data_IF_502203632249
#
_entry.id   IF_502203632249
#
_cell.length_a   1.000
_cell.length_b   1.000
_cell.length_c   1.000
_cell.angle_alpha   90.00
_cell.angle_beta   90.00
_cell.angle_gamma   90.00
#
_symmetry.space_group_name_H-M   'P 1'
#
loop_
_entity.id
_entity.type
_entity.pdbx_description
1 polymer ?
#
# COMPACT_ATOMS: atom_id res chain seq x y z
N UNK A 1 33.91 11.36 -18.02
CA UNK A 1 34.35 9.57 -17.49
C UNK A 1 34.90 9.14 -19.04
N UNK A 2 36.08 8.30 -18.60
CA UNK A 2 37.20 7.84 -19.49
C UNK A 2 36.53 6.23 -19.78
N UNK A 3 36.04 5.92 -20.93
CA UNK A 3 35.93 4.45 -20.48
C UNK A 3 36.96 3.81 -21.18
N UNK A 4 37.50 2.84 -20.82
CA UNK A 4 38.55 2.08 -20.48
C UNK A 4 38.12 0.73 -21.51
N UNK A 5 38.69 0.11 -22.10
CA UNK A 5 38.66 -1.26 -22.77
C UNK A 5 39.09 -2.17 -22.19
N UNK A 6 38.48 -3.32 -21.97
CA UNK A 6 38.36 -4.59 -20.84
C UNK A 6 38.44 -5.94 -21.46
N UNK A 7 39.19 -7.04 -21.47
CA UNK A 7 38.61 -7.95 -22.12
C UNK A 7 38.19 -9.39 -21.00
N UNK A 8 37.04 -9.67 -21.49
CA UNK A 8 36.52 -10.56 -20.18
C UNK A 8 36.18 -12.14 -20.71
N UNK A 9 36.92 -13.10 -20.11
CA UNK A 9 37.38 -14.12 -20.69
C UNK A 9 35.69 -14.86 -20.33
N UNK A 10 34.79 -15.30 -21.10
CA UNK A 10 33.20 -16.28 -20.59
C UNK A 10 33.93 -17.83 -20.95
N UNK A 11 33.45 -18.60 -19.76
CA UNK A 11 33.47 -20.20 -20.09
C UNK A 11 32.04 -20.20 -21.23
N UNK A 12 32.46 -21.76 -21.74
CA UNK A 12 31.15 -21.71 -22.84
C UNK A 12 29.89 -21.95 -22.62
N UNK A 13 29.51 -22.23 -21.48
CA UNK A 13 28.16 -21.97 -20.83
C UNK A 13 27.60 -20.65 -20.85
N UNK A 14 28.79 -19.79 -20.03
CA UNK A 14 28.08 -18.35 -20.05
C UNK A 14 28.16 -17.59 -21.01
N UNK A 15 29.01 -18.24 -22.42
CA UNK A 15 28.64 -17.34 -23.42
C UNK A 15 27.07 -17.84 -24.32
N UNK A 16 26.89 -18.84 -24.05
CA UNK A 16 25.75 -19.62 -25.01
C UNK A 16 24.93 -18.46 -23.88
N UNK A 17 24.94 -19.08 -22.49
CA UNK A 17 23.71 -18.03 -21.88
C UNK A 17 23.33 -16.56 -22.31
N UNK A 18 24.60 -15.90 -22.38
CA UNK A 18 25.05 -14.64 -22.99
C UNK A 18 24.17 -14.44 -24.17
N UNK A 19 24.33 -14.81 -25.20
CA UNK A 19 24.00 -14.73 -26.43
C UNK A 19 22.37 -15.13 -26.83
N UNK A 20 21.89 -15.96 -26.22
CA UNK A 20 20.38 -16.06 -25.55
C UNK A 20 19.65 -15.11 -25.61
N UNK A 21 20.62 -14.58 -24.88
CA UNK A 21 20.01 -12.91 -24.02
C UNK A 21 20.09 -12.25 -24.82
N UNK A 22 21.20 -12.32 -25.83
CA UNK A 22 21.21 -11.01 -26.52
C UNK A 22 20.37 -11.24 -27.79
N UNK A 23 20.27 -12.45 -28.31
CA UNK A 23 19.09 -12.53 -29.36
C UNK A 23 17.47 -12.56 -29.12
N UNK A 24 17.53 -12.62 -27.60
CA UNK A 24 15.95 -12.46 -27.25
C UNK A 24 15.67 -10.68 -27.06
N UNK A 25 16.70 -9.97 -26.80
CA UNK A 25 16.35 -8.60 -26.60
C UNK A 25 17.33 -7.78 -27.73
N UNK A 26 17.40 -8.51 -29.31
CA UNK A 26 17.95 -7.92 -30.08
C UNK A 26 19.03 -6.94 -30.38
N UNK A 27 20.29 -7.55 -29.02
CA UNK A 27 21.17 -6.98 -29.12
C UNK A 27 22.60 -7.67 -29.68
N UNK A 28 23.50 -6.77 -29.54
CA UNK A 28 24.66 -7.62 -30.36
C UNK A 28 25.47 -8.19 -29.03
N UNK A 29 26.02 -9.60 -28.78
CA UNK A 29 26.33 -9.89 -27.59
C UNK A 29 27.50 -8.88 -26.53
N UNK A 30 28.06 -8.15 -27.30
CA UNK A 30 28.77 -6.79 -26.78
C UNK A 30 28.07 -5.96 -26.35
N UNK A 31 27.11 -5.73 -26.91
CA UNK A 31 26.08 -4.80 -25.95
C UNK A 31 25.53 -5.85 -25.09
N UNK A 32 25.45 -6.90 -24.57
CA UNK A 32 24.57 -8.02 -23.80
C UNK A 32 25.87 -7.74 -22.75
N UNK A 33 26.87 -7.98 -23.33
CA UNK A 33 27.90 -8.06 -21.98
C UNK A 33 28.25 -6.90 -21.04
N UNK A 34 28.28 -5.54 -22.00
CA UNK A 34 27.92 -4.63 -21.00
C UNK A 34 27.34 -4.50 -20.11
N UNK A 35 25.72 -4.86 -20.54
CA UNK A 35 24.60 -4.61 -19.65
C UNK A 35 24.48 -6.20 -18.59
N UNK A 36 25.13 -6.50 -18.44
CA UNK A 36 25.39 -8.10 -17.59
C UNK A 36 26.54 -7.22 -16.65
N UNK A 37 27.29 -6.82 -16.96
CA UNK A 37 28.90 -5.72 -16.17
C UNK A 37 28.12 -5.44 -15.60
N UNK A 38 27.04 -3.66 -16.13
CA UNK A 38 26.41 -2.91 -15.32
C UNK A 38 25.47 -3.40 -14.54
N UNK A 39 24.71 -4.39 -14.51
CA UNK A 39 23.92 -4.79 -13.74
C UNK A 39 24.52 -5.55 -12.40
N UNK A 40 25.61 -6.07 -12.71
CA UNK A 40 26.76 -6.94 -11.84
C UNK A 40 27.12 -6.28 -10.56
N UNK A 41 27.50 -5.13 -11.30
CA UNK A 41 27.95 -3.82 -10.93
C UNK A 41 27.08 -3.18 -9.86
N UNK A 42 25.80 -2.75 -10.43
CA UNK A 42 24.52 -2.42 -9.54
C UNK A 42 24.33 -3.32 -8.42
N UNK A 43 24.27 -4.45 -8.71
CA UNK A 43 24.12 -5.87 -7.57
C UNK A 43 25.06 -5.43 -6.94
N UNK A 44 26.31 -5.22 -6.67
CA UNK A 44 27.55 -5.41 -6.07
C UNK A 44 27.48 -3.63 -5.28
N UNK A 45 26.96 -2.68 -5.58
CA UNK A 45 26.75 -1.53 -4.95
C UNK A 45 25.67 -1.51 -4.13
N UNK A 46 24.25 -1.87 -4.54
CA UNK A 46 23.38 -1.93 -3.31
C UNK A 46 23.07 -3.03 -3.18
N UNK A 47 24.12 -3.97 -2.70
CA UNK A 47 23.33 -5.92 -2.53
C UNK A 47 22.67 -6.24 -3.34
N UNK A 48 21.96 -7.12 -2.68
CA UNK A 48 20.84 -7.84 -2.51
C UNK A 48 19.80 -7.33 -1.91
N UNK A 49 19.78 -5.48 -1.76
CA UNK A 49 19.05 -4.74 -0.78
C UNK A 49 17.86 -4.67 -1.17
N UNK A 50 17.39 -5.69 -2.71
CA UNK A 50 15.87 -5.03 -2.76
C UNK A 50 15.11 -6.28 -2.41
N UNK A 51 15.64 -7.07 -1.31
CA UNK A 51 14.70 -7.85 -0.33
C UNK A 51 14.41 -7.69 0.63
N UNK A 52 15.33 -6.19 1.15
CA UNK A 52 15.30 -6.07 2.29
C UNK A 52 14.48 -4.90 2.49
N UNK A 53 14.87 -3.78 0.84
CA UNK A 53 13.92 -2.95 0.82
C UNK A 53 12.69 -3.49 0.55
N UNK A 54 12.10 -3.80 0.24
CA UNK A 54 11.06 -4.87 0.05
C UNK A 54 10.01 -5.44 1.30
N UNK A 55 11.16 -5.35 2.12
CA UNK A 55 10.63 -6.30 3.67
C UNK A 55 10.01 -5.02 4.59
N UNK A 56 11.52 -3.88 4.35
CA UNK A 56 11.47 -2.87 5.03
C UNK A 56 9.54 -2.37 4.58
N UNK A 57 9.51 -1.97 3.33
CA UNK A 57 8.53 -1.35 2.76
C UNK A 57 6.88 -1.97 3.08
N UNK A 58 7.19 -3.48 3.17
CA UNK A 58 6.07 -4.20 3.48
C UNK A 58 5.94 -3.76 5.19
N UNK A 59 6.81 -3.69 6.04
CA UNK A 59 6.32 -3.15 7.48
C UNK A 59 6.19 -1.77 7.14
N UNK A 60 6.40 -1.05 6.84
CA UNK A 60 5.25 0.01 6.64
C UNK A 60 4.35 0.20 6.46
N UNK A 61 3.92 -0.19 5.32
CA UNK A 61 2.44 -0.51 5.00
C UNK A 61 1.62 -1.34 5.96
N UNK A 62 2.00 -2.52 6.45
CA UNK A 62 1.56 -3.09 7.96
C UNK A 62 1.11 -2.10 8.79
N UNK A 63 2.75 -1.21 9.39
CA UNK A 63 2.23 -0.22 10.58
C UNK A 63 1.22 0.92 10.02
N UNK A 64 0.81 1.18 8.37
CA UNK A 64 0.36 2.32 8.38
C UNK A 64 -1.36 1.47 8.60
N UNK A 65 -1.35 0.53 7.91
CA UNK A 65 -2.84 -0.54 7.17
C UNK A 65 -3.44 -0.85 9.05
N UNK A 66 -2.68 -0.94 10.01
CA UNK A 66 -2.94 -1.22 11.68
C UNK A 66 -3.35 0.29 11.84
N UNK A 67 -2.68 1.72 11.98
CA UNK A 67 -2.83 2.78 12.20
C UNK A 67 -4.58 3.32 11.38
N UNK A 68 -4.87 2.98 10.29
CA UNK A 68 -5.68 3.32 9.58
C UNK A 68 -6.97 2.44 10.02
N UNK A 69 -6.63 0.87 10.55
CA UNK A 69 -7.83 0.59 10.75
C UNK A 69 -7.99 1.12 12.22
N UNK A 70 -7.56 1.31 13.35
CA UNK A 70 -7.17 2.43 14.65
C UNK A 70 -8.49 3.45 14.12
N UNK A 71 -7.95 4.32 13.27
CA UNK A 71 -8.89 5.42 12.78
C UNK A 71 -10.33 5.27 12.68
N UNK A 72 -10.11 4.36 11.58
CA UNK A 72 -12.01 3.88 11.61
C UNK A 72 -12.57 3.50 12.49
N UNK A 73 -11.35 2.96 13.76
CA UNK A 73 -12.56 2.47 15.09
C UNK A 73 -13.16 3.97 15.37
N UNK A 74 -12.24 4.88 15.65
CA UNK A 74 -12.62 6.28 16.67
C UNK A 74 -13.42 6.78 15.64
N UNK A 75 -13.30 6.64 14.32
CA UNK A 75 -14.32 7.36 13.75
C UNK A 75 -15.89 6.72 13.58
N UNK A 76 -16.03 5.88 13.82
CA UNK A 76 -17.43 4.55 14.12
C UNK A 76 -17.61 5.36 15.39
N UNK A 77 -17.19 5.20 16.80
CA UNK A 77 -17.30 5.74 17.58
C UNK A 77 -17.88 6.78 17.59
N UNK A 78 -16.87 8.26 16.88
CA UNK A 78 -17.28 9.48 16.78
C UNK A 78 -18.64 9.64 16.17
N UNK A 79 -19.14 9.14 15.12
CA UNK A 79 -19.94 9.01 14.14
C UNK A 79 -21.55 8.68 15.59
N UNK A 80 -21.76 7.71 15.93
CA UNK A 80 -22.40 6.79 16.91
C UNK A 80 -22.44 8.14 17.75
N UNK A 81 -21.61 8.69 18.77
CA UNK A 81 -21.69 9.83 19.80
C UNK A 81 -22.02 10.66 18.97
N UNK A 82 -21.96 11.36 17.55
CA UNK A 82 -22.45 12.10 17.20
C UNK A 82 -24.16 12.12 16.58
N UNK A 83 -24.48 11.04 16.51
CA UNK A 83 -25.80 10.94 16.14
C UNK A 83 -26.66 10.57 17.59
N UNK A 84 -25.97 10.21 18.52
CA UNK A 84 -26.70 10.32 19.59
C UNK A 84 -26.65 11.61 20.23
N UNK A 85 -25.88 12.58 20.40
CA UNK A 85 -25.88 14.10 20.77
C UNK A 85 -27.40 14.59 19.80
N UNK A 86 -27.00 14.61 18.68
CA UNK A 86 -27.86 15.10 17.77
C UNK A 86 -29.81 14.85 17.91
N UNK A 87 -29.62 13.31 18.38
CA UNK A 87 -30.61 12.69 18.49
C UNK A 87 -31.76 13.43 20.30
N UNK A 88 -30.69 13.51 20.78
CA UNK A 88 -31.16 14.08 22.01
C UNK A 88 -31.16 15.79 22.48
N UNK A 89 -30.64 15.91 21.82
CA UNK A 89 -30.42 17.25 21.52
C UNK A 89 -31.67 18.01 20.87
N UNK A 90 -31.86 17.64 19.83
CA UNK A 90 -33.37 17.81 19.21
C UNK A 90 -34.76 17.37 19.79
N UNK A 91 -34.53 16.72 20.39
CA UNK A 91 -35.69 16.05 21.50
C UNK A 91 -35.99 17.18 22.88
N UNK A 92 -35.09 17.26 23.26
CA UNK A 92 -34.76 18.24 24.07
C UNK A 92 -35.31 19.52 23.68
N UNK A 93 -34.84 20.36 22.20
CA UNK A 93 -35.30 21.35 21.57
C UNK A 93 -36.63 21.13 21.52
N UNK A 94 -37.33 20.17 21.05
CA UNK A 94 -38.65 19.89 20.45
C UNK A 94 -39.51 20.13 21.60
N UNK A 95 -39.21 19.77 22.95
CA UNK A 95 -39.96 19.47 23.73
C UNK A 95 -40.71 17.69 24.03
N UNK A 96 -40.68 16.95 23.20
CA UNK A 96 -40.99 15.59 23.23
C UNK A 96 -40.73 14.69 24.28
N UNK A 97 -42.18 14.58 25.06
CA UNK A 97 -41.80 13.52 26.21
C UNK A 97 -41.71 12.35 25.55
N UNK A 98 -40.74 11.51 25.08
CA UNK A 98 -39.98 9.95 24.62
C UNK A 98 -39.40 9.59 25.42
N UNK A 99 -39.34 8.80 25.97
CA UNK A 99 -38.59 7.84 26.70
C UNK A 99 -37.49 7.29 26.21
N UNK A 100 -35.90 7.30 27.08
CA UNK A 100 -34.60 7.14 26.66
C UNK A 100 -34.34 6.30 25.66
N UNK A 101 -35.06 5.16 25.76
CA UNK A 101 -34.93 3.98 25.13
C UNK A 101 -35.16 4.32 23.71
N UNK A 102 -36.42 5.12 23.64
CA UNK A 102 -37.22 5.95 21.92
C UNK A 102 -36.09 6.09 21.39
N UNK A 103 -35.16 7.44 21.87
CA UNK A 103 -34.36 8.38 21.56
C UNK A 103 -32.81 7.53 21.49
N UNK A 104 -32.72 6.52 22.20
CA UNK A 104 -31.76 5.84 22.29
C UNK A 104 -31.54 4.74 20.52
N UNK A 105 -32.66 4.77 20.42
CA UNK A 105 -33.33 3.39 18.65
C UNK A 105 -33.16 4.58 17.92
N UNK A 106 -33.73 6.09 17.82
CA UNK A 106 -33.69 6.63 16.67
C UNK A 106 -32.34 7.03 16.96
N UNK A 107 -31.06 6.97 17.75
CA UNK A 107 -29.77 7.30 17.28
C UNK A 107 -28.81 5.97 17.28
N UNK A 108 -29.16 5.26 17.22
CA UNK A 108 -28.49 4.13 16.49
C UNK A 108 -29.41 3.49 14.83
N UNK A 109 -30.76 3.80 14.54
CA UNK A 109 -31.27 3.96 13.32
C UNK A 109 -30.69 5.02 12.52
N UNK A 110 -29.85 5.97 12.80
CA UNK A 110 -29.54 7.01 12.28
C UNK A 110 -27.48 6.82 12.14
N UNK A 111 -27.20 5.85 13.21
CA UNK A 111 -25.84 5.87 13.02
C UNK A 111 -25.74 4.77 11.99
N UNK A 112 -26.88 3.62 11.81
CA UNK A 112 -26.74 2.43 10.90
C UNK A 112 -26.90 2.84 9.45
N UNK A 113 -27.58 4.24 9.40
CA UNK A 113 -27.66 4.43 7.76
C UNK A 113 -26.90 5.19 7.59
N UNK A 114 -25.92 5.99 8.47
CA UNK A 114 -24.93 6.79 8.18
C UNK A 114 -23.67 5.98 7.65
N UNK A 115 -23.82 4.39 8.68
CA UNK A 115 -22.79 3.79 8.24
C UNK A 115 -22.54 2.68 7.04
N UNK A 116 -24.29 2.25 6.54
CA UNK A 116 -24.16 1.87 5.27
C UNK A 116 -23.99 2.93 4.20
N UNK A 117 -24.24 4.11 4.57
CA UNK A 117 -23.94 4.89 3.09
C UNK A 117 -22.25 4.79 2.97
N UNK A 118 -21.64 4.78 4.27
CA UNK A 118 -20.10 4.87 3.85
C UNK A 118 -19.46 3.64 3.47
N UNK A 119 -19.98 2.55 3.41
CA UNK A 119 -19.73 1.19 3.08
C UNK A 119 -20.25 1.22 1.63
N UNK A 120 -21.51 1.92 1.20
CA UNK A 120 -21.77 1.86 -0.40
C UNK A 120 -20.78 2.90 -1.34
N UNK A 121 -19.92 3.56 -0.70
CA UNK A 121 -18.87 4.55 -1.47
C UNK A 121 -17.70 3.82 -1.35
N UNK A 122 -17.27 2.57 -0.88
CA UNK A 122 -16.52 1.85 -1.25
C UNK A 122 -16.54 1.49 -2.57
N UNK A 123 -15.92 1.76 -3.75
CA UNK A 123 -15.74 1.45 -5.26
C UNK A 123 -15.28 -0.09 -5.43
#
# INVERSE_FOLDING_TARGET
MSARAQTVRLSPSQYRVLADFAKRRGLSDYAMLARVVEAGFLAMLHGTDKETDLAELAHEIGAISARLAEAERVLDRTLFTACAAYAYARHAALGTKKTDETIAGEARDAFERQRSLALEIEP
#
